data_IF_696964908467
#
_entry.id   IF_696964908467
#
_cell.length_a   1.000
_cell.length_b   1.000
_cell.length_c   1.000
_cell.angle_alpha   90.00
_cell.angle_beta   90.00
_cell.angle_gamma   90.00
#
_symmetry.space_group_name_H-M   'P 1'
#
loop_
_entity.id
_entity.type
_entity.pdbx_description
1 polymer ?
#
# COMPACT_ATOMS: atom_id res chain seq x y z
N UNK A 1 4.51 -29.92 -21.87
CA UNK A 1 4.59 -28.59 -22.00
C UNK A 1 2.85 -28.24 -21.65
N UNK A 2 3.06 -27.22 -20.27
CA UNK A 2 2.48 -26.90 -19.59
C UNK A 2 1.92 -25.69 -20.38
N UNK A 3 0.25 -25.44 -20.23
CA UNK A 3 -0.59 -24.37 -21.33
C UNK A 3 -0.70 -23.80 -19.79
N UNK A 4 -0.92 -22.50 -19.71
CA UNK A 4 -1.30 -21.74 -18.94
C UNK A 4 -2.58 -21.48 -18.49
N UNK A 5 -2.85 -20.10 -17.44
CA UNK A 5 -4.41 -20.02 -17.46
C UNK A 5 -5.05 -19.32 -18.68
N UNK A 6 -6.12 -19.76 -18.98
CA UNK A 6 -6.94 -19.50 -20.20
C UNK A 6 -6.60 -20.07 -21.49
N UNK A 7 -5.64 -20.81 -21.36
CA UNK A 7 -5.04 -21.47 -22.56
C UNK A 7 -4.16 -20.76 -23.55
N UNK A 8 -3.20 -19.57 -22.53
CA UNK A 8 -1.91 -18.96 -22.76
C UNK A 8 -0.79 -19.77 -23.08
N UNK A 9 -0.09 -19.40 -24.07
CA UNK A 9 1.21 -20.30 -24.43
C UNK A 9 2.54 -19.72 -24.54
N UNK A 10 2.54 -18.00 -23.98
CA UNK A 10 3.39 -17.50 -23.71
C UNK A 10 2.62 -16.14 -22.48
N UNK A 11 3.97 -15.88 -22.29
CA UNK A 11 4.02 -14.88 -20.68
C UNK A 11 3.53 -14.02 -21.06
N UNK A 12 3.34 -12.83 -22.71
CA UNK A 12 2.71 -12.23 -22.61
C UNK A 12 0.94 -12.46 -23.00
N UNK A 13 0.68 -13.34 -23.48
CA UNK A 13 -0.55 -13.59 -23.31
C UNK A 13 -0.96 -14.33 -21.97
N UNK A 14 -0.21 -14.66 -21.19
CA UNK A 14 -0.76 -14.84 -19.67
C UNK A 14 -0.85 -13.75 -19.10
N UNK A 15 -0.21 -12.62 -19.33
CA UNK A 15 -0.06 -11.64 -18.17
C UNK A 15 -1.36 -10.83 -18.57
N UNK A 16 -1.76 -10.58 -20.14
CA UNK A 16 -2.91 -10.63 -20.30
C UNK A 16 -4.19 -11.06 -20.04
N UNK A 17 -4.21 -12.00 -19.87
CA UNK A 17 -5.30 -13.13 -19.22
C UNK A 17 -5.26 -12.78 -17.88
N UNK A 18 -4.24 -12.82 -17.43
CA UNK A 18 -4.27 -12.49 -15.76
C UNK A 18 -4.17 -10.62 -15.19
N UNK A 19 -4.43 -10.22 -16.27
CA UNK A 19 -4.64 -8.74 -15.53
C UNK A 19 -6.00 -8.26 -15.46
N UNK A 20 -6.78 -9.61 -15.70
CA UNK A 20 -8.26 -8.99 -15.93
C UNK A 20 -8.53 -9.67 -14.34
N UNK A 21 -9.77 -8.94 -13.60
CA UNK A 21 -9.77 -9.38 -12.07
C UNK A 21 -10.70 -10.41 -12.02
N UNK A 22 -11.38 -10.60 -13.26
CA UNK A 22 -12.45 -11.90 -13.28
C UNK A 22 -11.60 -13.40 -13.92
N UNK A 23 -10.18 -12.96 -14.20
CA UNK A 23 -9.30 -14.58 -14.34
C UNK A 23 -8.50 -14.30 -13.07
N UNK A 24 -8.32 -13.50 -11.88
CA UNK A 24 -7.25 -13.93 -11.50
C UNK A 24 -7.42 -14.91 -10.11
N UNK A 25 -8.65 -15.84 -9.71
CA UNK A 25 -8.57 -16.35 -9.16
C UNK A 25 -8.14 -17.49 -9.89
N UNK A 26 -7.97 -18.17 -10.90
CA UNK A 26 -7.39 -18.87 -11.96
C UNK A 26 -6.22 -18.78 -12.50
N UNK A 27 -5.57 -17.79 -11.94
CA UNK A 27 -3.97 -17.62 -12.60
C UNK A 27 -3.17 -17.29 -11.05
N UNK A 28 -3.82 -16.74 -9.79
CA UNK A 28 -3.58 -17.15 -8.39
C UNK A 28 -2.99 -18.87 -8.32
N UNK A 29 -4.45 -19.85 -8.52
CA UNK A 29 -4.35 -20.63 -8.47
C UNK A 29 -3.00 -21.47 -9.64
N UNK A 30 -3.25 -21.27 -10.65
CA UNK A 30 -2.01 -21.98 -11.12
C UNK A 30 -0.93 -21.10 -10.83
N UNK A 31 -0.34 -20.19 -10.33
CA UNK A 31 0.80 -19.46 -9.93
C UNK A 31 1.23 -20.38 -8.64
N UNK A 32 0.18 -20.49 -7.67
CA UNK A 32 0.51 -21.53 -6.22
C UNK A 32 1.22 -22.74 -6.89
N UNK A 33 0.50 -23.67 -8.10
CA UNK A 33 0.90 -24.98 -8.26
C UNK A 33 2.19 -24.90 -9.18
N UNK A 34 2.19 -24.07 -9.83
CA UNK A 34 3.77 -23.61 -10.48
C UNK A 34 4.78 -23.27 -9.80
N UNK A 35 4.62 -22.98 -8.62
CA UNK A 35 5.61 -21.93 -7.94
C UNK A 35 5.88 -20.49 -8.38
N UNK A 36 5.21 -20.01 -9.29
CA UNK A 36 5.39 -18.83 -9.66
C UNK A 36 5.11 -17.54 -8.73
N UNK A 37 5.02 -17.73 -7.60
CA UNK A 37 5.12 -16.46 -6.82
C UNK A 37 5.88 -17.03 -5.48
N UNK A 38 6.62 -15.93 -4.70
CA UNK A 38 7.23 -16.40 -3.39
C UNK A 38 6.03 -16.50 -2.26
N UNK A 39 5.94 -17.43 -0.96
CA UNK A 39 4.96 -17.38 -0.30
C UNK A 39 4.49 -16.16 0.38
N UNK A 40 5.48 -14.70 0.10
CA UNK A 40 5.05 -13.40 0.55
C UNK A 40 3.97 -12.91 -0.80
N UNK A 41 4.64 -13.06 -2.22
CA UNK A 41 3.96 -12.93 -2.94
C UNK A 41 2.36 -13.68 -3.22
N UNK A 42 2.47 -14.48 -2.68
CA UNK A 42 1.32 -15.70 -2.58
C UNK A 42 0.06 -15.19 -1.59
N UNK A 43 0.92 -14.91 -0.59
CA UNK A 43 -0.10 -14.30 0.44
C UNK A 43 -0.52 -12.89 0.24
N UNK A 44 0.52 -12.12 -0.27
CA UNK A 44 -0.52 -10.76 -0.52
C UNK A 44 -1.63 -11.12 -1.58
N UNK A 45 -1.13 -11.85 -2.94
CA UNK A 45 -2.52 -12.14 -3.70
C UNK A 45 -3.84 -13.04 -3.04
N UNK A 46 -3.37 -13.95 -2.24
CA UNK A 46 -4.85 -14.17 -1.51
C UNK A 46 -5.57 -13.36 -0.98
N UNK A 47 -4.59 -11.97 -0.19
CA UNK A 47 -5.92 -11.13 0.52
C UNK A 47 -6.11 -10.34 -1.02
N UNK A 48 -5.67 -9.92 -2.06
CA UNK A 48 -6.65 -9.74 -2.74
C UNK A 48 -7.97 -10.60 -3.55
N UNK A 49 -7.65 -11.73 -3.53
CA UNK A 49 -8.48 -12.90 -4.03
C UNK A 49 -9.64 -13.22 -2.74
N UNK A 50 -9.16 -12.54 -1.59
CA UNK A 50 -10.15 -13.05 -0.27
C UNK A 50 -10.72 -11.47 -0.57
N UNK A 51 -10.81 -10.43 -0.87
CA UNK A 51 -11.41 -9.01 -0.99
C UNK A 51 -11.99 -8.97 -1.99
N UNK A 52 -11.97 -9.32 -3.27
CA UNK A 52 -12.55 -9.46 -4.12
C UNK A 52 -14.16 -10.60 -3.90
N UNK A 53 -13.85 -11.56 -3.12
CA UNK A 53 -14.92 -12.63 -2.99
C UNK A 53 -15.56 -12.03 -1.98
N UNK A 54 -15.22 -10.89 -1.23
CA UNK A 54 -16.25 -10.19 -0.20
C UNK A 54 -16.79 -8.99 -0.89
N UNK A 55 -16.33 -9.33 -2.48
CA UNK A 55 -17.39 -7.70 -3.01
C UNK A 55 -16.16 -6.62 -2.39
N UNK A 56 -15.09 -6.65 -2.07
CA UNK A 56 -14.46 -5.18 -1.74
C UNK A 56 -14.13 -4.49 -3.45
N UNK A 57 -14.66 -3.08 -3.01
CA UNK A 57 -14.18 -2.72 -4.44
C UNK A 57 -12.78 -2.21 -4.60
N UNK A 58 -12.04 -2.64 -5.90
CA UNK A 58 -10.48 -2.36 -6.01
C UNK A 58 -10.65 -1.15 -6.28
N UNK A 59 -9.72 -0.75 -6.48
CA UNK A 59 -9.52 0.61 -7.04
C UNK A 59 -9.65 0.46 -8.79
N UNK A 60 -9.32 1.82 -9.43
CA UNK A 60 -9.24 1.74 -10.95
C UNK A 60 -8.06 0.77 -11.92
N UNK A 61 -7.04 0.56 -10.77
CA UNK A 61 -5.64 0.00 -11.21
C UNK A 61 -5.76 -1.16 -11.39
N UNK A 62 -5.77 -1.34 -13.12
CA UNK A 62 -5.35 -2.97 -13.46
C UNK A 62 -4.40 -4.12 -13.01
N UNK A 63 -3.08 -3.01 -12.65
CA UNK A 63 -2.03 -4.10 -12.30
C UNK A 63 -1.00 -2.83 -11.05
N UNK A 64 -0.34 -4.07 -10.28
CA UNK A 64 0.32 -3.58 -9.03
C UNK A 64 1.07 -2.36 -9.28
N UNK A 65 1.51 -2.20 -10.72
CA UNK A 65 2.59 -0.71 -11.11
C UNK A 65 1.38 0.21 -11.39
N UNK A 66 0.80 -0.31 -12.36
CA UNK A 66 -0.49 1.32 -12.07
C UNK A 66 -0.73 1.42 -10.98
N UNK A 67 -0.93 0.36 -10.10
CA UNK A 67 -1.65 0.94 -8.81
C UNK A 67 -0.66 2.17 -8.15
N UNK A 68 0.33 1.76 -8.02
CA UNK A 68 1.52 2.73 -7.08
C UNK A 68 1.02 4.21 -7.74
N UNK A 69 1.11 4.21 -8.38
CA UNK A 69 1.12 5.83 -9.56
C UNK A 69 -0.39 5.90 -9.45
N UNK A 70 -1.64 5.29 -9.31
CA UNK A 70 -2.99 6.30 -9.21
C UNK A 70 -2.82 6.31 -7.98
N UNK A 71 -2.38 5.29 -6.75
CA UNK A 71 -3.00 5.87 -5.55
C UNK A 71 -1.61 6.38 -4.77
N UNK A 72 -0.92 7.18 -5.33
CA UNK A 72 -0.28 8.51 -5.41
C UNK A 72 -0.63 9.90 -5.83
N UNK A 73 -1.72 9.59 -6.48
CA UNK A 73 -2.80 11.13 -6.99
C UNK A 73 -3.37 11.29 -5.53
N UNK A 74 -3.49 12.58 -4.83
CA UNK A 74 -4.20 13.06 -4.15
C UNK A 74 -5.88 12.31 -4.37
N UNK A 75 -6.32 12.30 -5.82
CA UNK A 75 -7.88 12.20 -6.06
C UNK A 75 -7.89 10.57 -6.01
N UNK A 76 -7.03 9.97 -5.59
CA UNK A 76 -7.11 8.40 -5.92
C UNK A 76 -6.63 7.58 -4.18
N UNK A 77 -6.09 8.79 -3.58
CA UNK A 77 -5.91 8.39 -2.18
C UNK A 77 -6.60 7.57 -1.41
N UNK A 78 -7.68 8.45 -1.06
CA UNK A 78 -8.52 7.52 -0.18
C UNK A 78 -9.32 6.13 -0.49
N UNK A 79 -10.04 6.05 -1.94
CA UNK A 79 -9.75 4.74 -2.45
C UNK A 79 -9.38 3.84 -2.46
N UNK A 80 -7.69 3.96 -2.50
CA UNK A 80 -6.49 3.05 -1.98
C UNK A 80 -6.58 2.86 -0.66
N UNK A 81 -6.21 3.75 0.26
CA UNK A 81 -6.95 3.26 1.62
C UNK A 81 -7.53 2.81 2.20
N UNK A 82 -8.54 3.20 1.17
CA UNK A 82 -9.97 1.94 2.15
C UNK A 82 -9.82 0.46 1.44
N UNK A 83 -9.18 0.53 -0.03
CA UNK A 83 -9.08 -0.96 -0.24
C UNK A 83 -8.11 -1.68 0.21
N UNK A 84 -7.04 -0.62 1.28
CA UNK A 84 -5.75 -1.77 1.63
C UNK A 84 -6.46 -2.16 3.29
N UNK A 85 -7.27 -1.35 3.20
CA UNK A 85 -7.85 -1.42 5.14
C UNK A 85 -8.82 -2.51 5.05
N UNK A 86 -9.75 -2.78 3.75
CA UNK A 86 -10.58 -3.71 3.20
C UNK A 86 -10.01 -5.23 3.29
N UNK A 87 -9.00 -4.93 2.35
CA UNK A 87 -8.68 -6.00 2.05
C UNK A 87 -7.25 -6.71 2.70
N UNK A 88 -7.19 -5.98 4.34
CA UNK A 88 -6.17 -6.04 5.22
C UNK A 88 -4.55 -6.27 5.01
N UNK A 89 -4.32 -5.26 4.18
CA UNK A 89 -2.94 -4.36 3.89
C UNK A 89 -3.11 -3.48 4.31
N UNK A 90 -3.38 -2.79 5.43
CA UNK A 90 -3.62 -1.60 6.13
C UNK A 90 -4.25 -1.78 7.65
N UNK A 91 -4.08 -1.74 9.05
CA UNK A 91 -4.89 -1.92 9.66
C UNK A 91 -5.80 -0.65 10.29
N UNK A 92 -6.77 -0.15 11.03
CA UNK A 92 -7.67 0.87 11.19
C UNK A 92 -6.97 2.13 11.72
N UNK A 93 -5.77 1.98 12.35
CA UNK A 93 -4.53 3.42 12.70
C UNK A 93 -3.59 3.55 11.67
N UNK A 94 -3.10 2.72 10.92
CA UNK A 94 -2.33 2.93 10.02
C UNK A 94 -3.18 4.04 8.98
N UNK A 95 -4.76 3.09 8.64
CA UNK A 95 -5.63 3.81 7.58
C UNK A 95 -5.92 5.06 7.88
N UNK A 96 -6.15 5.67 9.39
CA UNK A 96 -6.27 6.58 9.75
C UNK A 96 -4.96 7.70 9.95
N UNK A 97 -3.43 7.47 10.04
CA UNK A 97 -2.05 7.86 9.66
C UNK A 97 -2.39 8.32 8.27
N UNK A 98 -2.75 7.48 7.90
CA UNK A 98 -2.38 7.43 5.74
C UNK A 98 -3.32 8.70 5.33
N UNK A 99 -4.89 9.22 5.69
CA UNK A 99 -5.84 9.48 5.44
C UNK A 99 -5.07 11.02 6.42
N UNK A 100 -4.66 11.28 7.49
CA UNK A 100 -4.24 12.61 7.82
C UNK A 100 -2.99 13.10 7.21
N UNK A 101 -2.30 11.86 7.00
CA UNK A 101 -0.69 12.61 5.98
C UNK A 101 -0.93 12.19 4.43
N UNK A 102 -1.99 12.42 3.96
CA UNK A 102 -1.97 11.95 2.73
C UNK A 102 -0.89 10.95 2.09
N UNK A 103 -0.73 9.59 3.02
CA UNK A 103 -0.32 8.60 2.22
C UNK A 103 1.32 8.92 2.45
N UNK A 104 1.84 10.50 2.58
CA UNK A 104 3.35 10.89 2.77
C UNK A 104 4.04 11.40 3.77
N UNK A 105 4.94 10.66 4.62
CA UNK A 105 5.71 11.05 5.70
C UNK A 105 6.69 12.22 5.59
N UNK A 106 7.11 12.77 6.81
CA UNK A 106 8.32 13.82 6.55
C UNK A 106 9.20 13.37 5.70
N UNK A 107 9.63 14.56 4.91
CA UNK A 107 10.47 14.34 4.14
C UNK A 107 9.92 13.91 2.50
N UNK A 108 8.82 13.47 2.66
CA UNK A 108 8.41 13.37 1.19
C UNK A 108 8.76 10.97 1.48
N UNK A 109 9.15 10.46 2.62
CA UNK A 109 8.92 9.35 2.97
C UNK A 109 7.67 8.52 2.97
N UNK A 110 7.84 7.18 2.20
CA UNK A 110 6.69 6.10 2.22
C UNK A 110 6.36 5.37 2.82
N UNK A 111 7.69 4.70 3.04
CA UNK A 111 7.19 3.49 4.49
C UNK A 111 8.03 3.90 5.97
N UNK A 112 7.63 3.09 6.87
CA UNK A 112 7.54 3.41 8.22
C UNK A 112 9.29 3.45 8.54
N UNK A 113 10.42 2.42 7.83
CA UNK A 113 11.67 2.44 8.03
C UNK A 113 12.25 3.80 7.61
N UNK A 114 11.98 4.12 6.15
CA UNK A 114 12.41 4.98 5.57
C UNK A 114 12.34 6.42 6.66
N UNK A 115 11.07 6.64 6.87
CA UNK A 115 10.65 7.87 8.26
C UNK A 115 11.19 7.85 9.50
N UNK A 116 11.49 6.75 10.11
CA UNK A 116 12.23 6.67 11.11
C UNK A 116 13.70 6.58 10.94
N UNK A 117 14.34 6.04 9.91
CA UNK A 117 15.77 6.37 9.71
C UNK A 117 16.13 8.40 9.42
N UNK A 118 14.98 8.82 8.15
CA UNK A 118 14.67 10.31 8.32
C UNK A 118 14.58 11.07 9.14
N UNK A 119 14.06 10.85 10.28
CA UNK A 119 13.96 11.24 11.47
C UNK A 119 14.63 11.06 12.64
N UNK A 120 15.70 9.82 12.40
CA UNK A 120 16.71 9.66 13.27
C UNK A 120 17.77 10.79 12.92
N UNK A 121 17.67 10.83 12.32
CA UNK A 121 18.64 11.95 11.95
C UNK A 121 18.26 13.20 12.70
N UNK A 122 19.45 14.01 13.28
CA UNK A 122 19.55 15.20 14.05
C UNK A 122 19.24 16.70 13.18
N UNK A 123 19.63 16.51 11.81
CA UNK A 123 19.10 17.56 10.73
C UNK A 123 17.74 17.66 10.32
N UNK A 124 16.93 16.72 10.54
CA UNK A 124 15.58 16.34 10.20
C UNK A 124 15.01 16.47 10.94
N UNK A 125 15.35 16.34 12.85
CA UNK A 125 14.02 16.33 13.69
C UNK A 125 13.19 17.67 13.70
N UNK A 126 13.38 18.91 13.24
CA UNK A 126 12.23 19.72 13.06
C UNK A 126 11.47 19.42 11.73
N UNK A 127 12.09 19.27 10.89
CA UNK A 127 11.02 18.86 9.70
C UNK A 127 9.77 17.69 10.60
N UNK A 128 10.57 16.59 10.93
CA UNK A 128 9.58 15.59 11.96
C UNK A 128 8.25 15.99 12.75
N UNK A 129 9.31 17.13 13.27
CA UNK A 129 8.26 17.50 14.60
C UNK A 129 7.13 18.53 13.55
N UNK A 130 7.84 18.93 12.81
CA UNK A 130 6.75 20.26 12.46
C UNK A 130 5.69 19.13 11.35
N UNK A 131 6.24 18.50 10.47
CA UNK A 131 4.85 17.11 10.21
C UNK A 131 3.87 16.72 11.33
N UNK A 132 4.60 16.19 12.54
CA UNK A 132 3.92 16.10 13.00
C UNK A 132 2.57 16.88 13.76
N UNK A 133 2.71 18.19 13.96
CA UNK A 133 2.28 19.17 13.99
C UNK A 133 1.23 19.78 13.57
N UNK A 134 1.63 19.74 12.37
CA UNK A 134 1.19 19.94 10.80
C UNK A 134 -0.27 18.91 10.91
N UNK A 135 0.26 17.55 11.00
CA UNK A 135 -0.95 16.45 10.97
C UNK A 135 -1.59 15.72 12.23
N UNK A 136 -0.99 16.89 13.06
CA UNK A 136 -2.00 16.60 14.54
C UNK A 136 -1.87 14.92 14.85
N UNK A 137 -0.22 14.98 14.97
CA UNK A 137 0.07 13.18 15.25
C UNK A 137 0.78 13.31 16.89
N UNK A 138 1.06 14.62 17.35
CA UNK A 138 1.17 15.11 18.25
C UNK A 138 0.48 15.61 19.34
N UNK A 139 0.00 16.14 20.67
CA UNK A 139 -0.87 16.81 21.26
C UNK A 139 0.17 17.91 21.16
N UNK A 140 -1.28 19.01 21.68
CA UNK A 140 -0.43 20.51 22.03
C UNK A 140 0.58 20.45 23.06
N UNK A 141 -0.19 19.53 24.07
CA UNK A 141 0.71 19.32 25.64
C UNK A 141 2.25 19.19 24.94
N UNK A 142 2.30 18.07 24.26
CA UNK A 142 3.32 17.87 23.73
C UNK A 142 4.23 18.86 22.98
N UNK A 143 3.75 19.30 22.12
CA UNK A 143 4.23 20.41 21.25
C UNK A 143 4.80 21.35 22.87
N UNK A 144 4.41 21.93 23.34
CA UNK A 144 4.22 22.82 24.50
C UNK A 144 5.99 22.55 25.15
N UNK A 145 5.74 20.82 25.44
CA UNK A 145 7.11 20.67 26.68
C UNK A 145 8.39 20.16 25.55
N UNK A 146 7.95 19.86 24.17
CA UNK A 146 8.87 19.32 23.33
C UNK A 146 9.70 21.13 22.59
N UNK A 147 8.91 22.26 22.45
CA UNK A 147 9.16 23.87 21.83
C UNK A 147 9.72 24.40 23.44
N UNK A 148 9.17 24.29 25.16
CA UNK A 148 10.01 24.63 26.22
C UNK A 148 11.25 23.67 26.26
N UNK A 149 11.56 21.95 26.35
CA UNK A 149 12.85 21.56 26.22
C UNK A 149 13.73 22.35 25.04
N UNK A 150 13.43 23.18 24.39
CA UNK A 150 14.32 23.23 23.10
C UNK A 150 15.65 24.58 23.42
N UNK A 151 14.53 25.22 25.01
CA UNK A 151 14.97 27.14 25.17
C UNK A 151 16.15 26.88 26.19
#
# INVERSE_FOLDING_TARGET
>A
MGIGPGGCRNEFECEAYCDSIDHMDECISFAEENGLLSAAELAEAKKVQAAKNRGVKMPACGSKKSGDAYCSEPAHMEECITFAQEAGFMDPKDAEMARKTKGKGPGGCKTKEECESFCDNPAHQETCFNFAKEHGLISEEEIQKMEEGRQ
#
